data_IF_087299890418
#
_entry.id   IF_087299890418
#
_cell.length_a   1.000
_cell.length_b   1.000
_cell.length_c   1.000
_cell.angle_alpha   90.00
_cell.angle_beta   90.00
_cell.angle_gamma   90.00
#
_symmetry.space_group_name_H-M   'P 1'
#
loop_
_entity.id
_entity.type
_entity.pdbx_description
1 polymer ?
#
# COMPACT_ATOMS: atom_id res chain seq x y z
N UNK A 1 71.22 -44.20 18.22
CA UNK A 1 70.61 -43.09 17.53
C UNK A 1 69.94 -43.29 16.04
N UNK A 2 68.50 -43.76 15.89
CA UNK A 2 67.76 -44.39 14.65
C UNK A 2 67.55 -43.12 14.18
N UNK A 3 66.81 -43.16 12.79
CA UNK A 3 66.66 -42.06 12.24
C UNK A 3 65.30 -42.21 12.37
N UNK A 4 64.08 -41.25 12.53
CA UNK A 4 62.59 -41.08 12.57
C UNK A 4 62.33 -41.13 10.92
N UNK A 5 61.56 -42.00 10.48
CA UNK A 5 60.94 -41.93 9.21
C UNK A 5 59.63 -40.84 9.15
N UNK A 6 60.07 -39.87 8.45
CA UNK A 6 58.35 -38.87 8.78
C UNK A 6 57.66 -39.42 7.72
N UNK A 7 56.59 -40.08 7.99
CA UNK A 7 55.53 -40.35 7.25
C UNK A 7 54.87 -38.64 6.86
N UNK A 8 54.77 -38.78 5.22
CA UNK A 8 53.79 -37.61 4.38
C UNK A 8 52.41 -38.47 4.88
N UNK A 9 51.29 -37.73 5.70
CA UNK A 9 50.34 -37.84 5.25
C UNK A 9 49.47 -37.18 4.11
N UNK A 10 48.82 -37.77 3.27
CA UNK A 10 48.22 -37.04 2.08
C UNK A 10 46.78 -36.37 2.68
N UNK A 11 47.04 -35.14 2.14
CA UNK A 11 45.87 -34.86 1.93
C UNK A 11 44.91 -34.65 0.96
N UNK A 12 43.44 -35.65 1.14
CA UNK A 12 42.94 -35.88 0.18
C UNK A 12 41.68 -34.66 -0.36
N UNK A 13 41.67 -34.14 -1.33
CA UNK A 13 40.70 -33.12 -1.77
C UNK A 13 39.41 -33.99 -2.05
N UNK A 14 38.05 -33.15 -1.37
CA UNK A 14 37.04 -33.38 -0.63
C UNK A 14 36.14 -32.65 -1.87
N UNK A 15 35.95 -33.87 -3.00
CA UNK A 15 34.80 -33.58 -3.96
C UNK A 15 33.54 -32.70 -4.08
N UNK A 16 33.51 -31.59 -3.76
CA UNK A 16 31.95 -30.96 -3.96
C UNK A 16 31.14 -30.84 -4.62
N UNK A 17 30.48 -32.21 -4.35
CA UNK A 17 29.22 -32.54 -4.94
C UNK A 17 28.00 -31.50 -5.31
N UNK A 18 27.88 -31.59 -6.26
CA UNK A 18 26.45 -30.18 -6.67
C UNK A 18 25.49 -30.74 -6.04
N UNK A 19 24.46 -30.05 -5.87
CA UNK A 19 23.16 -30.23 -5.38
C UNK A 19 22.17 -30.34 -6.57
N UNK A 20 21.24 -31.69 -5.37
CA UNK A 20 20.15 -32.06 -6.38
C UNK A 20 18.99 -30.58 -6.85
N UNK A 21 18.35 -31.03 -8.34
CA UNK A 21 17.48 -29.95 -8.66
C UNK A 21 16.03 -31.04 -7.91
N UNK A 22 15.09 -29.86 -8.01
CA UNK A 22 13.95 -30.15 -7.67
C UNK A 22 12.90 -31.19 -8.49
N UNK A 23 12.55 -32.26 -7.22
CA UNK A 23 11.64 -33.38 -8.08
C UNK A 23 9.90 -32.51 -8.88
N UNK A 24 10.09 -31.25 -8.47
CA UNK A 24 8.63 -30.89 -9.29
C UNK A 24 8.90 -31.08 -10.52
N UNK A 25 8.01 -31.43 -11.53
CA UNK A 25 8.33 -31.55 -13.33
C UNK A 25 8.32 -30.07 -13.64
N UNK A 26 9.65 -30.21 -14.71
CA UNK A 26 9.55 -28.91 -15.17
C UNK A 26 10.73 -27.60 -14.16
N UNK A 27 10.28 -28.11 -12.76
CA UNK A 27 11.44 -26.95 -11.87
C UNK A 27 13.01 -27.06 -11.96
N UNK A 28 13.77 -26.42 -12.44
CA UNK A 28 15.16 -25.87 -12.89
C UNK A 28 16.03 -25.61 -11.27
N UNK A 29 15.26 -25.63 -10.17
CA UNK A 29 15.45 -25.04 -8.88
C UNK A 29 16.13 -25.52 -8.16
N UNK A 30 16.99 -25.61 -7.31
CA UNK A 30 18.05 -26.30 -6.37
C UNK A 30 17.18 -26.89 -5.72
N UNK A 31 16.99 -28.24 -5.15
CA UNK A 31 16.59 -28.95 -3.78
C UNK A 31 16.82 -27.77 -2.48
N UNK A 32 16.08 -27.43 -1.42
CA UNK A 32 16.62 -27.05 -0.01
C UNK A 32 16.46 -28.07 0.47
N UNK A 33 15.15 -28.62 0.93
CA UNK A 33 14.93 -30.19 1.94
C UNK A 33 13.38 -31.14 0.72
N UNK A 34 13.42 -31.96 1.76
CA UNK A 34 12.31 -32.67 1.05
C UNK A 34 12.70 -33.02 -0.49
N UNK A 35 13.26 -32.95 -1.16
CA UNK A 35 13.59 -33.13 -2.41
C UNK A 35 13.10 -31.90 -3.45
N UNK A 36 12.65 -30.73 -2.45
CA UNK A 36 12.10 -29.83 -3.00
C UNK A 36 12.75 -28.33 -3.37
N UNK A 37 11.98 -27.27 -3.78
CA UNK A 37 12.56 -25.90 -3.76
C UNK A 37 11.44 -25.40 -3.28
N UNK A 38 12.58 -23.99 -2.41
CA UNK A 38 11.89 -23.41 -2.14
C UNK A 38 10.46 -22.98 -2.35
N UNK A 39 9.75 -22.60 -3.25
CA UNK A 39 8.32 -22.08 -4.10
C UNK A 39 7.92 -23.79 -4.05
N UNK A 40 8.24 -24.70 -4.02
CA UNK A 40 7.43 -25.91 -4.19
C UNK A 40 7.38 -26.84 -3.00
N UNK A 41 8.08 -26.80 -1.43
CA UNK A 41 7.75 -27.33 -0.84
C UNK A 41 9.55 -27.24 0.43
N UNK A 42 10.35 -26.62 -0.45
CA UNK A 42 11.51 -27.14 0.15
C UNK A 42 12.08 -26.11 1.37
N UNK A 43 12.51 -26.09 2.26
CA UNK A 43 12.44 -25.55 3.70
C UNK A 43 11.56 -25.71 4.74
N UNK A 44 11.79 -24.85 5.83
CA UNK A 44 11.33 -25.47 6.90
C UNK A 44 9.44 -24.27 6.80
N UNK A 45 8.41 -24.71 7.66
CA UNK A 45 6.82 -24.39 7.03
C UNK A 45 6.57 -23.69 8.42
N UNK A 46 5.76 -22.87 8.18
CA UNK A 46 5.35 -22.16 9.59
C UNK A 46 4.40 -22.89 10.45
N UNK A 47 4.90 -22.46 11.60
CA UNK A 47 4.26 -23.60 12.70
C UNK A 47 3.20 -23.62 13.03
N UNK A 48 2.70 -22.12 12.78
CA UNK A 48 0.95 -21.90 12.74
C UNK A 48 0.38 -22.73 11.57
N UNK A 49 -0.99 -22.84 12.70
CA UNK A 49 -1.79 -24.44 11.70
C UNK A 49 -2.40 -23.47 10.33
N UNK A 50 -2.41 -24.45 8.87
CA UNK A 50 -3.06 -23.46 8.18
C UNK A 50 -1.68 -22.52 7.02
N UNK A 51 -0.90 -22.42 7.59
CA UNK A 51 0.24 -21.56 6.89
C UNK A 51 1.38 -22.31 6.38
N UNK A 52 1.33 -22.05 5.10
CA UNK A 52 2.25 -22.28 4.13
C UNK A 52 3.75 -21.76 4.12
N UNK A 53 3.37 -20.73 4.35
CA UNK A 53 4.68 -19.98 3.96
C UNK A 53 5.78 -20.37 4.72
N UNK A 54 6.74 -20.10 4.01
CA UNK A 54 8.47 -20.51 4.67
C UNK A 54 8.39 -20.19 6.15
N UNK A 55 9.32 -20.44 6.60
CA UNK A 55 9.57 -20.08 8.14
C UNK A 55 10.39 -19.36 8.04
N UNK A 56 10.73 -17.94 8.70
CA UNK A 56 12.77 -17.24 8.86
C UNK A 56 12.66 -18.10 10.22
N UNK A 57 12.75 -17.37 11.52
CA UNK A 57 13.31 -17.78 12.64
C UNK A 57 12.28 -18.48 13.50
N UNK A 58 12.99 -19.24 14.42
CA UNK A 58 11.77 -20.05 15.28
C UNK A 58 10.76 -20.79 14.54
N UNK A 59 10.91 -21.30 13.47
CA UNK A 59 9.47 -21.72 12.84
C UNK A 59 8.47 -21.06 12.50
N UNK A 60 8.73 -19.94 12.64
CA UNK A 60 7.21 -18.96 12.13
C UNK A 60 8.17 -18.25 11.18
N UNK A 61 6.63 -17.83 9.84
CA UNK A 61 6.58 -16.99 8.87
C UNK A 61 7.16 -15.27 9.18
N UNK A 62 7.49 -14.47 8.33
CA UNK A 62 7.21 -13.28 8.35
C UNK A 62 5.99 -13.06 9.03
N UNK A 63 5.08 -13.20 9.00
CA UNK A 63 3.69 -12.89 9.41
C UNK A 63 3.80 -13.10 10.88
N UNK A 64 3.67 -14.18 11.14
CA UNK A 64 3.67 -15.32 12.41
C UNK A 64 4.84 -14.58 13.40
N UNK A 65 5.88 -15.17 13.16
CA UNK A 65 7.72 -14.52 13.93
C UNK A 65 7.55 -13.04 14.07
N UNK A 66 6.98 -12.04 13.77
CA UNK A 66 7.05 -10.49 14.08
C UNK A 66 6.25 -10.67 15.11
N UNK A 67 6.63 -8.99 16.06
CA UNK A 67 5.49 -8.71 17.40
C UNK A 67 4.39 -8.15 16.27
N UNK A 68 3.45 -8.35 16.71
CA UNK A 68 2.42 -7.30 16.21
C UNK A 68 2.44 -5.83 16.77
N UNK A 69 1.72 -4.95 15.89
CA UNK A 69 1.70 -3.71 16.12
C UNK A 69 0.50 -3.55 17.85
N UNK A 70 1.37 -2.86 18.72
CA UNK A 70 0.70 -2.75 19.95
C UNK A 70 -0.92 -1.80 20.20
N UNK A 71 -1.38 -1.57 18.60
CA UNK A 71 -2.79 -0.91 18.37
C UNK A 71 -3.51 -2.00 18.27
N UNK A 72 -4.50 -1.75 19.05
CA UNK A 72 -5.54 -2.89 19.05
C UNK A 72 -6.68 -2.66 17.73
N UNK A 73 -6.85 -3.97 16.83
CA UNK A 73 -6.77 -4.45 15.79
C UNK A 73 -5.99 -4.08 14.60
N UNK A 74 -4.95 -4.18 15.29
CA UNK A 74 -4.00 -3.69 13.90
C UNK A 74 -2.91 -5.06 13.71
N UNK A 75 -3.22 -6.02 12.47
CA UNK A 75 -2.76 -7.00 12.41
C UNK A 75 -0.87 -6.76 11.69
N UNK A 76 -0.82 -5.67 11.32
CA UNK A 76 0.17 -4.91 10.90
C UNK A 76 1.37 -5.48 11.93
N UNK A 77 2.67 -6.00 11.38
CA UNK A 77 3.47 -6.58 11.78
C UNK A 77 4.29 -4.74 12.45
N UNK A 78 4.95 -5.05 13.80
CA UNK A 78 5.76 -3.72 14.66
C UNK A 78 7.15 -3.77 14.03
N UNK A 79 7.69 -2.50 13.54
CA UNK A 79 8.74 -2.45 13.36
C UNK A 79 9.86 -2.19 14.93
N UNK A 80 9.22 -0.83 15.39
CA UNK A 80 10.26 -0.35 16.29
C UNK A 80 9.10 -0.34 17.61
N UNK A 81 9.40 -0.19 18.66
CA UNK A 81 8.56 0.20 19.74
C UNK A 81 7.11 -0.02 20.16
N UNK A 82 7.14 -1.21 19.34
CA UNK A 82 5.96 -2.18 19.04
C UNK A 82 5.22 -1.60 18.51
N UNK A 83 5.51 -0.58 17.30
CA UNK A 83 4.11 -0.10 16.25
C UNK A 83 4.71 -0.21 15.01
N UNK A 84 3.75 -0.68 14.40
CA UNK A 84 3.71 -0.44 12.88
C UNK A 84 4.10 0.66 11.63
N UNK A 85 5.00 0.26 10.75
CA UNK A 85 4.84 1.99 9.74
C UNK A 85 3.85 2.96 10.07
N UNK A 86 2.86 2.70 9.70
CA UNK A 86 1.65 3.30 9.65
C UNK A 86 1.35 4.05 11.20
N UNK A 87 1.81 3.30 11.89
CA UNK A 87 1.58 3.56 13.41
C UNK A 87 2.46 4.21 14.43
N UNK A 88 3.37 4.23 13.60
CA UNK A 88 5.01 5.21 14.24
C UNK A 88 6.30 4.66 14.46
N UNK A 89 6.15 3.12 14.04
CA UNK A 89 7.15 2.05 13.97
C UNK A 89 8.46 2.68 13.28
N UNK A 90 8.20 4.07 12.79
CA UNK A 90 9.66 4.71 11.56
C UNK A 90 10.98 4.58 12.77
N UNK A 91 12.11 5.03 11.67
CA UNK A 91 13.16 5.12 12.51
C UNK A 91 13.03 6.52 13.51
N UNK A 92 14.01 6.86 14.24
CA UNK A 92 13.73 7.66 15.64
C UNK A 92 14.40 9.02 14.90
N UNK A 93 15.25 8.76 13.63
CA UNK A 93 16.36 9.95 12.85
C UNK A 93 15.18 10.43 11.92
N UNK A 94 13.90 9.96 11.14
CA UNK A 94 13.24 10.17 10.62
C UNK A 94 12.54 11.33 10.87
N UNK A 95 11.84 12.25 10.37
CA UNK A 95 11.34 13.58 10.73
C UNK A 95 9.64 13.14 10.53
N UNK A 96 9.11 13.78 11.49
CA UNK A 96 7.66 13.57 11.25
C UNK A 96 7.14 14.59 11.05
N UNK A 97 5.44 14.20 9.59
CA UNK A 97 5.08 15.11 9.09
C UNK A 97 4.62 15.77 9.90
N UNK A 98 4.53 17.55 10.22
CA UNK A 98 4.24 18.60 10.56
C UNK A 98 2.39 18.52 11.00
N UNK A 99 1.85 18.16 10.35
CA UNK A 99 0.56 17.95 9.79
C UNK A 99 -0.23 17.24 11.71
N UNK A 100 -1.06 17.64 12.25
CA UNK A 100 -1.31 17.30 13.57
C UNK A 100 -1.98 15.99 12.86
N UNK A 101 -1.49 14.96 13.77
CA UNK A 101 -2.14 13.46 13.82
C UNK A 101 -1.53 12.54 13.02
N UNK A 102 -0.35 13.02 12.18
CA UNK A 102 -0.14 12.69 10.89
C UNK A 102 1.29 11.53 11.73
N UNK A 103 1.32 10.50 11.62
CA UNK A 103 2.18 9.48 11.04
C UNK A 103 2.83 9.35 10.52
N UNK A 104 3.11 9.69 9.84
CA UNK A 104 3.44 9.52 8.41
C UNK A 104 5.09 10.03 8.78
N UNK A 105 5.87 9.75 7.81
CA UNK A 105 7.63 10.33 7.75
C UNK A 105 7.18 11.67 6.71
N UNK A 106 8.14 12.34 7.25
CA UNK A 106 8.03 13.76 6.30
C UNK A 106 9.43 13.49 5.60
N UNK A 107 8.69 13.69 4.46
CA UNK A 107 10.06 13.43 3.28
C UNK A 107 10.83 15.10 3.15
N UNK A 108 9.98 16.06 1.86
CA UNK A 108 10.42 17.44 1.70
C UNK A 108 9.26 18.63 2.61
N UNK A 109 9.66 19.51 2.94
CA UNK A 109 8.84 20.57 3.31
C UNK A 109 8.28 20.00 4.64
N UNK A 110 8.86 19.11 5.58
CA UNK A 110 8.49 18.77 6.82
C UNK A 110 7.19 18.04 6.46
N UNK A 111 7.32 17.73 5.45
CA UNK A 111 5.48 16.98 5.11
C UNK A 111 5.34 15.64 4.42
N UNK A 112 4.21 14.83 4.78
CA UNK A 112 4.62 13.13 4.15
C UNK A 112 4.26 13.41 2.48
N UNK A 113 4.28 12.51 2.16
CA UNK A 113 3.68 12.23 0.16
C UNK A 113 2.25 12.70 0.30
N UNK A 114 1.53 12.51 1.40
CA UNK A 114 -0.23 12.24 1.34
C UNK A 114 -0.34 14.13 1.49
N UNK A 115 0.89 14.62 2.40
CA UNK A 115 0.29 16.21 2.81
C UNK A 115 1.38 17.06 1.61
N UNK A 116 1.49 16.35 0.68
CA UNK A 116 2.72 17.24 -0.47
C UNK A 116 3.67 17.27 -0.60
N UNK A 117 4.44 16.07 0.99
CA UNK A 117 5.79 15.81 0.73
C UNK A 117 6.64 15.72 -0.43
N UNK A 118 5.98 15.97 -1.66
CA UNK A 118 6.92 15.25 -2.83
C UNK A 118 7.13 16.86 -3.93
N UNK A 119 7.73 16.37 -5.06
CA UNK A 119 7.66 16.75 -6.12
C UNK A 119 6.16 17.19 -6.09
N UNK A 120 5.83 18.83 -6.78
CA UNK A 120 4.95 18.82 -7.49
C UNK A 120 4.15 18.85 -8.50
N UNK A 121 3.44 18.65 -9.30
CA UNK A 121 3.20 18.66 -10.71
C UNK A 121 3.69 19.96 -11.38
N UNK A 122 3.97 19.56 -12.00
CA UNK A 122 4.62 20.94 -13.11
C UNK A 122 3.13 21.24 -13.56
N UNK A 123 1.99 20.72 -14.18
CA UNK A 123 1.01 21.42 -14.38
C UNK A 123 0.38 22.75 -13.49
N UNK A 124 0.46 23.82 -14.24
CA UNK A 124 0.03 25.06 -13.42
C UNK A 124 -1.58 24.32 -12.12
N UNK A 125 -1.46 25.21 -11.29
CA UNK A 125 -3.19 24.87 -10.68
C UNK A 125 -3.13 23.49 -10.04
N UNK A 126 -1.62 22.78 -10.58
CA UNK A 126 -2.10 20.98 -10.25
C UNK A 126 -1.20 20.65 -8.38
N UNK A 127 -2.21 21.18 -7.64
CA UNK A 127 -1.55 20.18 -6.19
C UNK A 127 -1.29 19.23 -6.16
N UNK A 128 -1.21 18.04 -7.15
CA UNK A 128 -1.12 16.87 -7.17
C UNK A 128 0.60 16.55 -6.92
N UNK A 129 1.09 15.34 -6.59
CA UNK A 129 2.36 14.58 -6.42
C UNK A 129 2.47 14.28 -7.58
N UNK A 130 3.85 14.92 -8.26
CA UNK A 130 4.49 14.48 -9.67
C UNK A 130 4.70 12.83 -9.07
N UNK A 131 5.06 12.10 -10.27
CA UNK A 131 5.84 10.72 -10.36
C UNK A 131 7.14 11.36 -11.22
N UNK A 132 7.85 10.47 -10.94
CA UNK A 132 9.13 10.47 -11.98
C UNK A 132 9.09 10.81 -12.86
N UNK A 133 9.51 12.23 -13.54
CA UNK A 133 9.19 12.82 -14.57
C UNK A 133 8.23 14.55 -14.65
N UNK A 134 8.06 14.52 -13.31
CA UNK A 134 8.04 16.27 -13.08
C UNK A 134 6.62 16.11 -13.29
N UNK A 135 5.47 15.20 -13.73
CA UNK A 135 4.32 15.38 -14.21
C UNK A 135 3.28 14.31 -13.04
N UNK A 136 2.39 14.42 -12.27
CA UNK A 136 1.05 13.69 -11.94
C UNK A 136 0.66 12.69 -12.93
N UNK A 137 0.24 11.51 -11.98
CA UNK A 137 -0.20 10.14 -12.66
C UNK A 137 -1.90 10.84 -13.77
N UNK A 138 -2.45 12.13 -13.28
CA UNK A 138 -3.57 12.45 -14.52
C UNK A 138 -2.93 13.33 -15.44
N UNK A 139 -1.86 14.03 -15.21
CA UNK A 139 -1.28 14.23 -16.48
C UNK A 139 -0.07 13.98 -17.01
N UNK A 140 -0.35 12.62 -17.36
CA UNK A 140 0.70 12.08 -18.07
C UNK A 140 2.34 11.67 -17.11
N UNK A 141 2.01 11.82 -15.94
CA UNK A 141 3.22 10.88 -15.19
C UNK A 141 3.53 9.78 -15.08
N UNK A 142 4.50 9.39 -14.63
CA UNK A 142 5.27 7.90 -14.80
C UNK A 142 5.46 7.32 -16.18
N UNK A 143 5.89 6.17 -16.13
CA UNK A 143 6.32 5.40 -17.21
C UNK A 143 5.00 5.24 -18.48
N UNK A 144 5.19 5.27 -19.70
CA UNK A 144 3.66 5.34 -20.67
C UNK A 144 4.09 3.91 -21.58
N UNK A 145 2.94 3.05 -21.70
CA UNK A 145 2.72 2.26 -22.89
C UNK A 145 3.91 2.43 -23.72
N UNK A 146 4.46 0.95 -24.29
CA UNK A 146 5.26 1.13 -25.48
C UNK A 146 4.84 1.09 -26.76
N UNK A 147 3.72 0.67 -26.21
CA UNK A 147 2.67 0.41 -28.13
C UNK A 147 2.57 1.91 -28.62
N UNK A 148 2.26 2.36 -29.90
CA UNK A 148 2.40 3.44 -30.67
C UNK A 148 1.04 4.16 -30.55
N UNK A 149 1.07 5.21 -30.41
CA UNK A 149 -0.54 5.72 -29.81
C UNK A 149 -0.65 5.86 -28.86
N UNK A 150 -0.25 4.86 -27.37
CA UNK A 150 -1.11 4.53 -26.38
C UNK A 150 -0.43 5.07 -24.90
N UNK A 151 -1.51 5.99 -24.91
CA UNK A 151 -2.08 6.64 -23.58
C UNK A 151 -1.87 5.86 -22.31
N UNK A 152 -1.77 4.85 -22.25
CA UNK A 152 -1.71 3.70 -21.36
C UNK A 152 -0.76 4.37 -20.53
N UNK A 153 -0.56 4.26 -18.82
CA UNK A 153 0.11 3.81 -17.66
C UNK A 153 0.93 2.31 -17.82
N UNK A 154 2.08 2.19 -17.93
CA UNK A 154 2.46 1.17 -17.85
C UNK A 154 2.50 0.33 -16.58
N UNK A 155 2.26 -1.14 -17.03
CA UNK A 155 2.22 -1.79 -15.49
C UNK A 155 3.51 -2.49 -15.13
N UNK A 156 3.67 -3.60 -16.09
CA UNK A 156 5.12 -4.37 -16.31
C UNK A 156 5.64 -4.77 -17.75
N UNK A 157 6.26 -5.25 -18.31
CA UNK A 157 7.08 -5.47 -18.92
C UNK A 157 6.88 -4.36 -20.63
N UNK A 158 6.34 -3.15 -20.15
CA UNK A 158 6.58 -1.96 -21.37
C UNK A 158 4.70 -1.75 -21.48
N UNK A 159 4.35 -2.15 -20.78
CA UNK A 159 2.46 -2.43 -21.33
C UNK A 159 2.01 -1.84 -20.34
N UNK A 160 0.84 -1.69 -21.18
CA UNK A 160 -0.40 -1.14 -19.99
C UNK A 160 -1.41 -2.53 -19.85
N UNK A 161 -2.47 -2.68 -18.93
CA UNK A 161 -3.50 -3.92 -19.01
C UNK A 161 -4.00 -4.13 -20.46
N UNK A 162 -4.58 -3.10 -21.20
CA UNK A 162 -5.03 -3.72 -22.49
C UNK A 162 -4.50 -4.19 -23.05
N UNK A 163 -2.82 -3.85 -23.26
CA UNK A 163 -1.93 -4.19 -23.90
C UNK A 163 -0.70 -5.65 -23.44
N UNK A 164 -1.20 -6.42 -22.21
CA UNK A 164 -0.54 -7.15 -21.56
C UNK A 164 0.54 -7.12 -20.66
N UNK A 165 0.42 -5.58 -20.25
CA UNK A 165 1.42 -5.27 -19.01
C UNK A 165 0.73 -5.38 -17.87
N UNK A 166 -0.24 -6.29 -17.43
CA UNK A 166 -0.48 -7.18 -16.31
C UNK A 166 -1.02 -8.69 -16.55
N UNK A 167 -1.38 -9.39 -15.34
CA UNK A 167 -1.98 -10.87 -15.15
C UNK A 167 -3.37 -11.14 -15.66
N UNK A 168 -3.74 -11.95 -16.69
CA UNK A 168 -5.12 -12.07 -16.12
C UNK A 168 -5.16 -13.39 -15.29
N UNK A 169 -6.72 -13.61 -15.47
CA UNK A 169 -6.97 -14.66 -14.13
C UNK A 169 -6.90 -15.58 -15.13
N UNK A 170 -6.26 -16.92 -14.55
CA UNK A 170 -5.67 -18.14 -14.67
C UNK A 170 -7.33 -19.03 -14.99
N UNK A 171 -8.05 -18.44 -14.91
CA UNK A 171 -9.25 -19.59 -15.76
C UNK A 171 -10.15 -18.67 -16.92
N UNK A 172 -9.96 -19.26 -17.93
CA UNK A 172 -10.06 -19.50 -19.14
C UNK A 172 -11.39 -18.52 -19.41
N UNK A 173 -12.12 -18.54 -18.60
CA UNK A 173 -14.06 -18.03 -18.57
C UNK A 173 -13.52 -16.32 -18.08
N UNK A 174 -12.07 -16.14 -17.63
CA UNK A 174 -12.55 -14.98 -16.21
C UNK A 174 -11.55 -13.91 -17.25
N UNK A 175 -11.63 -12.84 -17.62
CA UNK A 175 -10.96 -11.92 -17.95
C UNK A 175 -10.68 -10.28 -16.58
N UNK A 176 -10.84 -11.49 -15.23
CA UNK A 176 -10.27 -10.00 -14.50
C UNK A 176 -9.46 -10.28 -14.25
N UNK A 177 -8.38 -9.21 -13.61
CA UNK A 177 -7.14 -8.70 -13.37
C UNK A 177 -6.34 -9.51 -12.28
N UNK A 178 -5.30 -10.42 -12.15
CA UNK A 178 -4.88 -11.30 -11.53
C UNK A 178 -3.96 -10.11 -10.79
N UNK A 179 -3.94 -10.91 -9.19
CA UNK A 179 -2.78 -10.23 -8.24
C UNK A 179 -1.77 -11.54 -8.63
N UNK A 180 -0.70 -11.29 -7.70
CA UNK A 180 0.67 -12.15 -7.43
C UNK A 180 -0.21 -13.47 -7.67
N UNK A 181 -0.80 -14.05 -7.72
CA UNK A 181 -1.57 -15.61 -7.73
C UNK A 181 -2.06 -16.33 -8.55
N UNK A 182 -1.85 -15.11 -10.04
CA UNK A 182 -2.65 -15.49 -11.27
C UNK A 182 -3.83 -16.06 -11.02
N UNK A 183 -4.97 -15.51 -9.99
CA UNK A 183 -5.92 -15.23 -9.76
C UNK A 183 -6.79 -13.87 -9.45
N UNK A 184 -7.82 -13.65 -9.70
CA UNK A 184 -8.78 -12.63 -9.98
C UNK A 184 -9.11 -12.18 -8.23
N UNK A 185 -9.35 -11.54 -7.40
CA UNK A 185 -9.67 -11.28 -6.11
C UNK A 185 -10.71 -12.16 -5.84
N UNK A 186 -11.68 -11.99 -6.41
CA UNK A 186 -12.75 -12.89 -6.34
C UNK A 186 -12.75 -14.17 -6.79
N UNK A 187 -11.92 -14.93 -7.43
CA UNK A 187 -11.31 -16.63 -7.56
C UNK A 187 -9.96 -16.50 -6.13
N UNK A 188 -9.01 -15.55 -6.32
CA UNK A 188 -8.34 -16.09 -5.40
C UNK A 188 -8.76 -16.51 -3.72
N UNK A 189 -10.04 -15.74 -3.17
CA UNK A 189 -10.36 -16.14 -2.39
C UNK A 189 -11.23 -17.46 -2.12
N UNK A 190 -12.15 -17.46 -3.60
CA UNK A 190 -12.59 -19.31 -3.15
C UNK A 190 -11.58 -20.32 -3.21
N UNK A 191 -10.48 -20.17 -3.81
CA UNK A 191 -9.10 -20.66 -3.63
C UNK A 191 -8.68 -20.88 -2.07
N UNK A 192 -8.99 -20.28 -1.35
CA UNK A 192 -8.52 -20.03 -0.06
C UNK A 192 -9.75 -20.65 1.39
N UNK A 193 -10.99 -20.80 0.79
CA UNK A 193 -12.16 -21.15 1.27
C UNK A 193 -12.21 -19.91 2.45
N UNK A 194 -11.82 -18.75 2.60
CA UNK A 194 -13.06 -17.36 2.46
C UNK A 194 -13.89 -17.31 1.74
N UNK A 195 -15.39 -18.10 1.82
CA UNK A 195 -16.34 -17.53 1.76
C UNK A 195 -16.58 -16.39 1.62
N UNK A 196 -17.21 -15.57 0.75
CA UNK A 196 -18.01 -14.42 0.78
C UNK A 196 -19.30 -15.01 1.25
N UNK A 197 -20.14 -14.58 1.73
CA UNK A 197 -21.54 -14.31 2.16
C UNK A 197 -22.04 -13.87 1.21
N UNK A 198 -23.05 -15.05 0.24
CA UNK A 198 -24.33 -14.88 -0.76
C UNK A 198 -24.47 -14.06 -1.98
N UNK A 199 -24.18 -14.29 -3.20
CA UNK A 199 -24.41 -14.06 -4.30
C UNK A 199 -25.96 -14.93 -3.55
N UNK A 200 -27.02 -14.17 -3.94
CA UNK A 200 -28.49 -14.68 -3.39
C UNK A 200 -28.54 -15.26 -5.07
N UNK A 201 -28.91 -16.21 -5.40
CA UNK A 201 -29.10 -16.35 -6.92
C UNK A 201 -30.69 -15.72 -7.52
N UNK A 202 -30.89 -15.15 -9.00
CA UNK A 202 -32.13 -14.30 -9.24
C UNK A 202 -33.30 -15.08 -9.04
N UNK A 203 -33.04 -16.72 -8.87
CA UNK A 203 -34.61 -17.29 -8.72
C UNK A 203 -35.77 -17.47 -7.87
N UNK A 204 -35.14 -16.64 -6.82
CA UNK A 204 -36.14 -16.60 -5.47
C UNK A 204 -37.18 -15.95 -5.75
N UNK A 205 -38.32 -16.12 -6.26
CA UNK A 205 -39.44 -15.99 -6.33
C UNK A 205 -40.26 -15.40 -5.21
N UNK A 206 -40.45 -14.14 -5.86
CA UNK A 206 -41.20 -13.16 -5.56
C UNK A 206 -42.60 -13.54 -5.82
N UNK A 207 -43.19 -14.36 -5.37
CA UNK A 207 -44.67 -14.69 -5.35
C UNK A 207 -45.01 -13.75 -4.36
N UNK A 208 -45.10 -12.54 -5.26
CA UNK A 208 -46.13 -11.74 -4.62
C UNK A 208 -47.38 -11.84 -4.36
N UNK A 209 -48.01 -12.62 -3.91
CA UNK A 209 -49.71 -13.06 -3.86
C UNK A 209 -50.42 -11.31 -3.49
N UNK A 210 -51.06 -11.49 -4.67
CA UNK A 210 -51.83 -10.18 -5.24
C UNK A 210 -53.04 -10.81 -4.46
N UNK A 211 -53.83 -10.11 -3.27
CA UNK A 211 -54.69 -9.88 -2.88
C UNK A 211 -55.27 -8.93 -0.84
N UNK A 212 -55.76 -7.48 -1.44
CA UNK A 212 -56.53 -7.32 -0.19
C UNK A 212 -55.80 -7.16 1.07
N UNK A 213 -56.28 -5.81 1.35
CA UNK A 213 -56.62 -5.04 2.00
C UNK A 213 -55.96 -4.62 3.43
N UNK A 214 -55.68 -3.05 3.54
CA UNK A 214 -56.10 -1.86 4.85
C UNK A 214 -54.16 -2.07 5.51
N UNK A 215 -53.57 -0.58 5.10
CA UNK A 215 -54.15 0.52 5.92
C UNK A 215 -53.33 1.40 4.97
N UNK A 216 -54.34 2.54 5.17
CA UNK A 216 -54.22 4.17 4.66
C UNK A 216 -52.89 5.52 5.25
N UNK A 217 -52.51 6.06 4.20
CA UNK A 217 -52.44 7.32 4.52
C UNK A 217 -51.21 7.34 5.53
N UNK A 218 -50.33 8.12 4.38
CA UNK A 218 -49.82 9.57 3.76
C UNK A 218 -48.91 9.20 2.98
N UNK A 219 -48.58 9.92 2.17
CA UNK A 219 -47.77 10.25 1.18
C UNK A 219 -47.70 11.65 0.94
N UNK A 220 -46.20 12.34 1.16
CA UNK A 220 -46.07 13.64 0.33
C UNK A 220 -44.53 13.37 0.56
N UNK A 221 -44.21 12.95 -1.14
CA UNK A 221 -43.04 13.20 -1.29
C UNK A 221 -43.22 14.83 -2.05
N UNK A 222 -42.06 15.69 -1.98
CA UNK A 222 -41.76 16.80 -3.00
C UNK A 222 -40.55 16.79 -3.57
N UNK A 223 -40.88 16.28 -4.56
CA UNK A 223 -39.45 16.89 -5.59
C UNK A 223 -39.45 18.03 -6.18
N UNK A 224 -39.16 18.76 -7.16
CA UNK A 224 -39.00 20.14 -7.93
C UNK A 224 -37.82 21.11 -7.09
N UNK A 225 -36.73 21.63 -7.38
CA UNK A 225 -36.65 22.09 -8.91
C UNK A 225 -35.26 23.24 -8.69
N UNK A 226 -34.30 22.52 -9.40
CA UNK A 226 -33.75 24.32 -9.77
C UNK A 226 -34.24 24.53 -10.76
N UNK A 227 -34.42 26.21 -9.95
CA UNK A 227 -35.13 27.00 -11.17
C UNK A 227 -34.63 28.74 -11.00
N UNK A 228 -34.09 29.69 -11.62
CA UNK A 228 -33.45 30.51 -12.02
C UNK A 228 -34.08 31.84 -11.25
N UNK A 229 -33.27 33.08 -10.59
CA UNK A 229 -33.03 34.11 -10.94
C UNK A 229 -34.30 35.03 -10.52
N UNK A 230 -33.68 36.06 -9.39
CA UNK A 230 -33.99 37.80 -8.85
C UNK A 230 -35.32 37.66 -8.03
N UNK A 231 -34.79 38.46 -7.31
CA UNK A 231 -35.12 39.59 -6.88
C UNK A 231 -36.64 39.85 -5.65
N UNK A 232 -35.99 40.77 -4.86
CA UNK A 232 -36.63 41.89 -3.66
C UNK A 232 -37.33 40.65 -2.44
N UNK A 233 -36.94 41.23 -1.39
CA UNK A 233 -36.63 42.09 -0.55
C UNK A 233 -37.27 42.21 0.55
N UNK A 234 -36.89 43.02 1.50
CA UNK A 234 -37.09 43.75 2.93
C UNK A 234 -36.83 42.36 4.31
N UNK A 235 -36.89 41.98 5.22
CA UNK A 235 -36.10 43.10 6.51
C UNK A 235 -36.37 42.36 8.00
N UNK A 236 -35.26 42.41 8.21
CA UNK A 236 -34.92 42.50 10.06
C UNK A 236 -35.76 41.95 10.84
N UNK A 237 -35.09 41.00 11.69
CA UNK A 237 -34.85 41.23 13.31
C UNK A 237 -33.64 40.49 13.85
N UNK A 238 -32.96 40.48 14.00
CA UNK A 238 -32.34 41.25 15.28
C UNK A 238 -32.01 39.92 16.03
N UNK A 239 -31.04 39.81 16.69
CA UNK A 239 -30.44 39.32 18.16
C UNK A 239 -29.14 39.45 17.91
N UNK A 240 -28.59 40.37 18.95
CA UNK A 240 -27.68 40.90 19.29
C UNK A 240 -26.73 40.28 20.27
N UNK A 241 -25.47 40.47 20.17
CA UNK A 241 -24.08 40.57 21.13
C UNK A 241 -24.38 40.06 22.34
N UNK A 242 -23.29 38.95 22.80
CA UNK A 242 -21.99 39.67 23.31
C UNK A 242 -20.59 39.24 22.94
N UNK A 243 -19.71 39.83 22.50
CA UNK A 243 -17.78 39.65 22.44
C UNK A 243 -17.63 39.93 23.75
N UNK A 244 -16.34 39.02 24.17
CA UNK A 244 -15.52 39.88 25.09
C UNK A 244 -14.49 39.22 24.12
N UNK A 245 -13.50 40.50 23.66
CA UNK A 245 -11.74 40.32 23.29
C UNK A 245 -11.11 40.70 24.43
N UNK A 246 -9.85 40.01 24.57
CA UNK A 246 -8.61 40.57 25.21
C UNK A 246 -7.09 40.24 24.88
N UNK A 247 -6.90 41.22 24.46
CA UNK A 247 -5.38 41.21 23.81
C UNK A 247 -4.82 42.79 24.27
N UNK A 248 -3.13 42.83 24.60
CA UNK A 248 -2.35 41.76 24.87
C UNK A 248 -1.12 42.39 25.32
N UNK A 249 0.05 41.64 25.68
CA UNK A 249 1.41 42.20 26.37
C UNK A 249 2.63 41.12 25.87
N UNK A 250 3.31 41.86 25.88
CA UNK A 250 4.83 41.75 25.69
C UNK A 250 5.59 41.43 24.58
N UNK A 251 5.68 42.01 23.45
CA UNK A 251 7.19 42.61 22.74
C UNK A 251 8.01 42.18 23.83
N UNK A 252 9.00 41.79 23.21
CA UNK A 252 10.76 42.06 22.90
C UNK A 252 11.43 41.76 21.72
N UNK A 253 11.54 43.23 21.75
CA UNK A 253 12.26 43.96 20.25
C UNK A 253 13.76 42.76 20.63
N UNK A 254 14.55 42.77 19.42
CA UNK A 254 15.85 42.98 19.06
C UNK A 254 15.97 43.15 18.01
N UNK A 255 16.85 44.30 17.96
CA UNK A 255 17.00 45.11 16.45
C UNK A 255 19.05 44.68 16.30
N UNK A 256 19.38 45.37 15.32
CA UNK A 256 20.62 45.49 14.63
C UNK A 256 21.06 44.39 14.11
N UNK A 257 21.14 44.35 12.42
CA UNK A 257 21.77 45.55 11.52
C UNK A 257 23.18 45.24 11.88
N UNK A 258 24.54 45.35 11.13
CA UNK A 258 25.22 45.60 10.35
C UNK A 258 25.78 44.76 9.35
N UNK A 259 26.13 45.09 8.28
CA UNK A 259 26.73 44.28 7.00
C UNK A 259 28.55 44.67 7.10
N UNK A 260 29.05 43.58 6.35
CA UNK A 260 29.95 44.05 5.56
C UNK A 260 30.94 42.79 5.44
N UNK A 261 31.12 42.00 4.37
CA UNK A 261 31.57 42.66 2.97
C UNK A 261 32.93 42.83 3.36
N UNK A 262 33.72 41.44 2.55
CA UNK A 262 35.02 41.66 2.20
C UNK A 262 35.63 40.37 1.70
N UNK A 263 36.16 40.62 -0.08
CA UNK A 263 36.64 40.20 -0.91
C UNK A 263 37.58 39.28 -1.11
N UNK A 264 37.89 37.82 -1.30
CA UNK A 264 38.90 37.14 -1.84
C UNK A 264 40.39 37.60 -1.38
N UNK A 265 41.05 35.83 -1.45
CA UNK A 265 42.39 35.80 -2.26
C UNK A 265 42.61 34.46 -1.42
N UNK A 266 42.55 33.79 -2.52
CA UNK A 266 43.62 32.54 -3.12
C UNK A 266 42.97 31.23 -3.19
#
# INVERSE_FOLDING_TARGET
MGPRTASASKVEAKKTQKRPQCKHEGCTNQVKSKGLCKSHGGGIRCKTDGCDRSAQKAGLCYTHGGKACSVEGCEKSAQRKGLCYAHGGKPSAAKRCTVRGCLMVARTRNLCRAHGGGAQCEVEGCEKVAEPGGRCGAHGGGKRCMEEGCTKRRVSKGLCWDHGGGTRCKLEWCDNRAGTSGFCSAHWAEKRGTAMPGNVSPDDDWSIDSDADEIAFNCVASTIGHTTEDRFSVSAAAVVLEEKGDKPSGVIARTADEAKGMTRKI
#
